data_IF_734726173294
#
_entry.id   IF_734726173294
#
_cell.length_a   1.000
_cell.length_b   1.000
_cell.length_c   1.000
_cell.angle_alpha   90.00
_cell.angle_beta   90.00
_cell.angle_gamma   90.00
#
_symmetry.space_group_name_H-M   'P 1'
#
loop_
_entity.id
_entity.type
_entity.pdbx_description
1 polymer ?
#
# COMPACT_ATOMS: atom_id res chain seq x y z
N UNK A 1 4.02 -11.50 11.83
CA UNK A 1 4.10 -9.99 12.43
C UNK A 1 3.07 -9.83 11.25
N UNK A 2 1.68 -9.48 12.22
CA UNK A 2 0.55 -9.11 11.73
C UNK A 2 -0.02 -7.31 11.71
N UNK A 3 -0.45 -6.72 10.43
CA UNK A 3 -0.51 -5.27 10.22
C UNK A 3 -1.72 -5.17 10.72
N UNK A 4 -2.97 -5.72 10.45
CA UNK A 4 -4.19 -5.21 10.69
C UNK A 4 -5.36 -6.51 11.26
N UNK A 5 -6.60 -6.17 11.98
CA UNK A 5 -7.29 -7.17 12.11
C UNK A 5 -8.16 -7.72 11.04
N UNK A 6 -8.15 -7.34 9.47
CA UNK A 6 -9.05 -7.59 8.60
C UNK A 6 -9.01 -8.89 8.11
N UNK A 7 -9.44 -9.95 8.04
CA UNK A 7 -9.57 -11.36 8.22
C UNK A 7 -8.71 -11.80 6.76
N UNK A 8 -8.33 -10.78 5.35
CA UNK A 8 -7.50 -11.35 4.87
C UNK A 8 -6.07 -11.22 5.05
N UNK A 9 -5.81 -10.83 6.02
CA UNK A 9 -4.41 -10.45 6.81
C UNK A 9 -4.66 -11.53 7.90
N UNK A 10 -5.61 -11.50 8.82
CA UNK A 10 -4.86 -12.66 10.06
C UNK A 10 -6.04 -13.80 10.39
N UNK A 11 -6.58 -14.37 9.14
CA UNK A 11 -7.21 -15.68 9.34
C UNK A 11 -6.53 -16.51 9.27
N UNK A 12 -5.36 -16.83 8.95
CA UNK A 12 -4.88 -17.96 8.85
C UNK A 12 -3.81 -18.67 10.20
N UNK A 13 -3.87 -17.31 10.90
CA UNK A 13 -2.95 -17.40 12.14
C UNK A 13 -3.16 -18.40 13.19
N UNK A 14 -4.27 -18.88 13.84
CA UNK A 14 -4.42 -19.90 14.56
C UNK A 14 -3.71 -21.30 13.95
N UNK A 15 -4.55 -21.27 12.51
CA UNK A 15 -4.24 -22.38 11.62
C UNK A 15 -2.52 -22.56 11.64
N UNK A 16 -2.02 -21.64 11.49
CA UNK A 16 -0.16 -21.61 11.48
C UNK A 16 0.26 -22.12 12.86
N UNK A 17 -0.50 -21.32 13.76
CA UNK A 17 0.06 -21.44 15.25
C UNK A 17 -0.29 -22.80 15.26
N UNK A 18 -1.07 -24.02 15.19
CA UNK A 18 -1.03 -25.27 15.87
C UNK A 18 -0.48 -25.67 15.16
N UNK A 19 0.20 -25.56 14.10
CA UNK A 19 1.15 -26.25 13.14
C UNK A 19 2.63 -26.15 13.75
N UNK A 20 2.72 -25.06 14.13
CA UNK A 20 3.99 -24.04 14.88
C UNK A 20 4.04 -23.74 15.94
N UNK A 21 4.27 -24.85 17.43
CA UNK A 21 3.81 -24.48 18.67
C UNK A 21 4.50 -22.98 19.47
N UNK A 22 5.85 -22.98 18.91
CA UNK A 22 6.73 -22.14 19.42
C UNK A 22 6.60 -20.67 18.33
N UNK A 23 5.61 -20.67 17.21
CA UNK A 23 5.79 -19.35 16.52
C UNK A 23 5.19 -18.33 17.41
N UNK A 24 6.21 -17.52 17.11
CA UNK A 24 5.78 -16.14 17.61
C UNK A 24 4.79 -15.06 16.75
N UNK A 25 3.83 -14.27 17.41
CA UNK A 25 2.57 -13.77 16.62
C UNK A 25 2.65 -12.85 16.94
N UNK A 26 3.39 -11.48 16.61
CA UNK A 26 3.35 -9.97 17.10
C UNK A 26 2.09 -9.52 16.05
N UNK A 27 1.60 -8.18 16.34
CA UNK A 27 0.92 -7.47 16.15
C UNK A 27 0.23 -6.42 17.18
N UNK A 28 -0.59 -5.20 16.99
CA UNK A 28 -0.92 -4.32 18.22
C UNK A 28 -1.94 -4.49 18.73
N UNK A 29 -3.01 -5.48 18.40
CA UNK A 29 -4.07 -5.80 18.98
C UNK A 29 -4.43 -7.47 19.44
N UNK A 30 -4.84 -7.37 21.11
CA UNK A 30 -5.37 -8.60 21.18
C UNK A 30 -6.57 -9.48 20.83
N UNK A 31 -6.69 -8.53 20.29
CA UNK A 31 -8.21 -9.71 19.25
C UNK A 31 -7.26 -10.66 17.93
N UNK A 32 -6.31 -10.14 17.53
CA UNK A 32 -4.95 -11.33 16.63
C UNK A 32 -5.30 -11.95 17.07
N UNK A 33 -5.94 -12.78 16.42
CA UNK A 33 -5.76 -14.72 16.41
C UNK A 33 -4.67 -15.09 16.61
N UNK A 34 -4.06 -16.06 17.53
CA UNK A 34 -2.78 -16.78 17.98
C UNK A 34 -1.67 -15.59 18.92
N UNK A 35 -2.19 -14.31 19.00
CA UNK A 35 -1.20 -13.62 19.53
C UNK A 35 -0.62 -13.76 20.25
N UNK A 36 0.76 -14.04 20.22
CA UNK A 36 1.79 -13.73 21.75
C UNK A 36 2.42 -12.95 22.15
N UNK A 37 2.75 -11.62 21.27
CA UNK A 37 3.52 -10.71 21.11
C UNK A 37 2.63 -9.21 20.94
N UNK A 38 2.26 -8.90 22.11
CA UNK A 38 1.95 -7.73 21.51
C UNK A 38 2.51 -5.99 21.81
N UNK A 39 2.61 -5.68 19.98
CA UNK A 39 4.03 -4.81 20.34
C UNK A 39 3.63 -3.26 19.89
N UNK A 40 4.14 -2.01 20.46
CA UNK A 40 3.75 -0.90 20.76
C UNK A 40 4.62 -0.05 19.09
N UNK A 41 3.94 1.37 18.96
CA UNK A 41 4.80 2.54 18.15
C UNK A 41 6.24 2.46 18.97
N UNK A 42 7.06 2.51 17.63
CA UNK A 42 8.49 2.71 18.09
C UNK A 42 9.54 1.09 18.43
N UNK A 43 8.42 0.32 19.00
CA UNK A 43 8.93 -0.95 19.94
C UNK A 43 10.03 -1.98 18.68
N UNK A 44 11.33 -1.68 19.07
CA UNK A 44 12.45 -2.77 18.11
C UNK A 44 12.61 -3.95 18.83
N UNK A 45 12.68 -4.61 17.70
CA UNK A 45 12.75 -6.37 17.65
C UNK A 45 13.75 -6.59 16.88
N UNK A 46 14.34 -8.05 17.59
CA UNK A 46 15.71 -8.33 16.54
C UNK A 46 15.71 -9.87 16.39
N UNK A 47 15.76 -10.06 15.33
CA UNK A 47 15.30 -11.67 15.18
C UNK A 47 17.12 -12.57 14.37
N UNK A 48 17.91 -12.85 14.86
CA UNK A 48 18.79 -12.70 14.42
C UNK A 48 19.59 -11.64 14.31
N UNK A 49 20.07 -11.43 12.48
CA UNK A 49 20.95 -9.81 12.24
C UNK A 49 19.55 -9.29 11.68
N UNK A 50 18.22 -9.39 11.62
CA UNK A 50 17.09 -8.64 11.17
C UNK A 50 16.74 -7.46 12.51
N UNK A 51 16.71 -6.62 12.48
CA UNK A 51 16.48 -5.66 12.79
C UNK A 51 14.71 -4.99 12.45
N UNK A 52 13.78 -4.92 13.10
CA UNK A 52 12.33 -4.27 13.17
C UNK A 52 12.07 -3.51 13.80
N UNK A 53 11.49 -2.19 13.22
CA UNK A 53 10.82 -1.52 13.78
C UNK A 53 9.22 -1.32 13.63
N UNK A 54 8.44 -1.15 15.12
CA UNK A 54 7.12 -1.62 14.77
C UNK A 54 6.25 -0.29 14.73
N UNK A 55 6.02 0.33 13.44
CA UNK A 55 5.58 1.55 13.42
C UNK A 55 3.25 1.65 13.32
N UNK A 56 3.28 2.42 14.17
CA UNK A 56 1.85 2.45 14.41
C UNK A 56 1.07 3.67 13.03
N UNK A 57 0.02 3.12 12.77
CA UNK A 57 -0.42 3.50 11.93
C UNK A 57 -1.79 3.69 11.23
N UNK A 58 -2.32 4.11 12.74
CA UNK A 58 -4.21 3.87 12.63
C UNK A 58 -4.36 4.32 11.60
N UNK A 59 -5.56 4.02 10.74
CA UNK A 59 -6.34 5.04 9.99
C UNK A 59 -7.55 3.89 8.91
N UNK A 60 -6.99 3.04 8.49
CA UNK A 60 -7.43 2.24 7.83
C UNK A 60 -8.38 0.66 8.81
N UNK A 61 -7.75 0.75 9.87
CA UNK A 61 -7.80 0.53 11.21
C UNK A 61 -7.27 0.94 11.84
N UNK A 62 -8.21 0.95 13.42
CA UNK A 62 -7.69 1.68 14.46
C UNK A 62 -6.27 1.46 15.01
N UNK A 63 -5.76 -0.49 14.74
CA UNK A 63 -4.74 -0.99 15.30
C UNK A 63 -3.90 -1.36 14.30
N UNK A 64 -4.07 -0.69 12.87
CA UNK A 64 -3.39 -0.84 11.72
C UNK A 64 -1.82 -0.78 12.41
N UNK A 65 -0.27 -1.32 12.05
CA UNK A 65 0.68 -1.81 12.26
C UNK A 65 1.81 -2.00 10.89
N UNK A 66 2.85 -1.17 10.90
CA UNK A 66 3.25 -1.35 9.40
C UNK A 66 4.71 -2.08 10.40
N UNK A 67 5.91 -2.81 9.98
CA UNK A 67 7.09 -2.91 10.16
C UNK A 67 8.39 -2.56 9.36
N UNK A 68 9.04 -1.69 9.71
CA UNK A 68 10.11 -1.15 9.15
C UNK A 68 11.18 -2.59 9.35
N UNK A 69 12.06 -3.19 8.55
CA UNK A 69 13.00 -3.77 8.13
C UNK A 69 14.50 -3.57 8.27
N UNK A 70 15.62 -3.63 9.02
CA UNK A 70 16.96 -3.47 7.93
C UNK A 70 17.52 -4.72 8.83
N UNK A 71 18.90 -4.97 8.28
CA UNK A 71 19.99 -5.57 8.97
C UNK A 71 21.48 -4.98 8.90
N UNK A 72 21.72 -4.23 9.95
CA UNK A 72 23.14 -3.95 10.08
C UNK A 72 24.01 -3.96 9.25
N UNK A 73 24.92 -3.51 8.40
CA UNK A 73 25.87 -3.00 7.18
C UNK A 73 25.51 -4.17 6.28
N UNK A 74 24.17 -4.68 6.04
CA UNK A 74 23.66 -5.31 4.50
C UNK A 74 23.69 -4.25 3.55
N UNK A 75 24.36 -4.53 2.41
CA UNK A 75 24.05 -3.23 1.00
C UNK A 75 23.13 -3.47 0.64
N UNK A 76 21.96 -4.40 1.22
CA UNK A 76 20.38 -4.33 0.65
C UNK A 76 19.84 -3.35 1.25
N UNK A 77 18.98 -2.76 0.43
CA UNK A 77 18.10 -1.12 0.77
C UNK A 77 17.01 -1.94 2.03
N UNK A 78 16.49 -1.19 3.03
CA UNK A 78 15.86 -1.50 3.98
C UNK A 78 14.16 -1.66 3.18
N UNK A 79 13.53 -2.67 3.95
CA UNK A 79 11.85 -2.78 3.57
C UNK A 79 10.80 -2.53 4.95
N UNK A 80 9.64 -2.38 4.06
CA UNK A 80 8.56 -1.63 4.66
C UNK A 80 7.31 -2.53 4.63
N UNK A 81 7.03 -3.56 5.31
CA UNK A 81 5.35 -4.21 5.26
C UNK A 81 4.14 -3.17 5.75
N UNK A 82 4.00 -2.49 4.56
CA UNK A 82 2.90 -1.21 4.95
C UNK A 82 1.04 -1.86 5.06
N UNK A 83 1.19 -3.14 4.80
CA UNK A 83 -0.11 -3.72 5.05
C UNK A 83 -1.07 -2.83 4.35
N UNK A 84 -2.04 -2.25 4.45
CA UNK A 84 -3.29 -1.31 4.06
C UNK A 84 -2.88 -0.14 3.97
N UNK A 85 -1.95 0.28 4.69
CA UNK A 85 -2.01 1.91 5.63
C UNK A 85 -1.34 2.60 3.49
N UNK A 86 -0.25 2.28 3.28
CA UNK A 86 0.29 2.61 1.88
C UNK A 86 0.60 1.31 0.80
N UNK A 87 0.04 1.50 -0.55
CA UNK A 87 0.23 0.55 -1.73
C UNK A 87 1.08 1.13 -2.44
N UNK A 88 1.42 0.44 -3.60
CA UNK A 88 2.29 1.49 -4.64
C UNK A 88 0.93 1.90 -5.70
N UNK A 89 1.10 3.75 -5.89
CA UNK A 89 0.52 4.35 -6.27
C UNK A 89 -1.31 4.93 -5.37
N UNK A 90 -1.06 4.46 -4.39
CA UNK A 90 -2.51 4.55 -3.11
C UNK A 90 -2.10 4.62 -1.93
N UNK A 91 -2.98 4.40 -1.11
CA UNK A 91 -2.97 4.19 0.12
C UNK A 91 -4.81 3.34 0.60
N UNK A 92 -4.65 3.10 1.83
CA UNK A 92 -6.00 2.64 2.13
C UNK A 92 -7.25 3.18 2.07
N UNK A 93 -8.25 2.41 2.49
CA UNK A 93 -9.39 3.26 2.54
C UNK A 93 -9.26 3.89 4.03
N UNK A 94 -10.05 4.63 4.69
CA UNK A 94 -10.28 5.15 6.16
C UNK A 94 -11.65 4.30 6.72
N UNK A 95 -11.50 3.19 7.34
CA UNK A 95 -12.71 2.75 7.42
C UNK A 95 -12.04 3.21 8.93
N UNK A 96 -11.90 3.12 9.63
CA UNK A 96 -11.70 3.53 11.63
C UNK A 96 -11.10 4.76 11.32
N UNK A 97 -11.02 5.61 10.87
CA UNK A 97 -9.67 7.16 10.71
C UNK A 97 -10.01 7.91 10.00
N UNK A 98 -9.31 8.89 10.18
CA UNK A 98 -9.41 9.99 9.78
C UNK A 98 -7.77 10.48 8.54
N UNK A 99 -8.63 11.48 7.80
CA UNK A 99 -7.35 11.64 6.74
C UNK A 99 -6.32 12.26 7.43
N UNK A 100 -6.27 12.98 8.59
CA UNK A 100 -5.10 13.35 9.41
C UNK A 100 -4.71 12.53 10.39
N UNK A 101 -5.28 11.52 10.27
CA UNK A 101 -4.59 10.33 10.77
C UNK A 101 -3.16 9.47 9.14
N UNK A 102 -3.97 9.66 8.06
CA UNK A 102 -3.56 8.86 7.20
C UNK A 102 -2.38 9.49 6.76
N UNK A 103 -2.39 10.72 6.58
CA UNK A 103 -1.81 12.11 6.29
C UNK A 103 -0.35 12.15 7.36
N UNK A 104 -0.64 12.34 8.65
CA UNK A 104 0.35 11.84 9.58
C UNK A 104 1.11 10.64 9.12
N UNK A 105 0.46 9.12 8.87
CA UNK A 105 0.97 8.02 8.95
C UNK A 105 1.94 8.09 7.68
N UNK A 106 1.60 8.57 6.19
CA UNK A 106 2.35 8.66 5.22
C UNK A 106 3.29 9.71 5.49
N UNK A 107 2.96 10.85 5.73
CA UNK A 107 4.20 11.90 5.57
C UNK A 107 5.55 12.18 7.10
N UNK A 108 4.74 11.82 8.17
CA UNK A 108 5.77 12.16 9.55
C UNK A 108 6.17 10.40 10.13
N UNK A 109 5.65 9.35 9.41
CA UNK A 109 5.90 8.04 10.17
C UNK A 109 6.37 7.05 9.02
N UNK A 110 5.80 7.10 7.82
CA UNK A 110 6.29 6.38 6.29
C UNK A 110 7.20 7.10 5.75
N UNK A 111 7.35 8.30 5.44
CA UNK A 111 8.13 9.22 4.49
C UNK A 111 9.30 10.08 5.12
N UNK A 112 9.11 9.28 6.42
CA UNK A 112 10.60 9.92 6.97
C UNK A 112 11.68 8.80 7.32
N UNK A 113 10.94 7.51 6.73
CA UNK A 113 12.26 6.15 6.67
C UNK A 113 13.18 6.74 5.59
N UNK A 114 14.05 5.99 5.25
CA UNK A 114 15.37 6.31 4.17
C UNK A 114 14.74 6.51 3.05
N UNK A 115 15.04 6.89 1.75
CA UNK A 115 13.81 7.00 0.59
C UNK A 115 14.21 5.79 -0.70
N UNK A 116 15.34 4.55 -0.43
CA UNK A 116 15.60 3.87 -0.28
C UNK A 116 14.49 2.23 0.15
N UNK A 117 14.23 2.73 0.61
CA UNK A 117 13.18 1.82 1.59
C UNK A 117 12.00 0.96 0.58
N UNK A 118 12.22 -0.27 0.72
CA UNK A 118 11.40 -0.70 -0.33
C UNK A 118 9.86 -1.59 0.12
N UNK A 119 8.86 -1.22 -0.38
CA UNK A 119 7.69 -0.81 -0.07
C UNK A 119 6.88 -2.11 -0.09
N UNK A 120 6.32 -3.10 0.65
CA UNK A 120 6.00 -4.59 0.55
C UNK A 120 4.36 -3.86 1.58
N UNK A 121 3.30 -3.83 0.33
CA UNK A 121 2.05 -3.60 0.62
C UNK A 121 0.89 -4.62 0.66
N UNK A 122 -0.25 -4.95 1.08
CA UNK A 122 -0.67 -5.72 1.38
C UNK A 122 -1.67 -6.43 0.54
N UNK A 123 -1.84 -5.49 -0.95
CA UNK A 123 -3.36 -6.01 -1.67
C UNK A 123 -2.40 -5.58 -3.19
N UNK A 124 -2.51 -6.03 -4.58
CA UNK A 124 -2.31 -5.71 -5.49
C UNK A 124 -3.00 -5.08 -6.30
N UNK A 125 -3.07 -3.71 -6.01
CA UNK A 125 -3.98 -2.91 -6.30
C UNK A 125 -3.67 -2.02 -7.35
N UNK A 126 -1.99 -2.10 -7.73
CA UNK A 126 -1.06 -0.68 -8.78
C UNK A 126 -1.84 -0.56 -9.80
N UNK A 127 -1.54 -1.25 -10.35
CA UNK A 127 -3.02 -0.20 -12.11
C UNK A 127 -4.13 0.11 -11.61
N UNK A 128 -5.05 -0.25 -10.55
CA UNK A 128 -6.03 0.82 -10.04
C UNK A 128 -5.84 1.99 -9.60
N UNK A 129 -4.70 1.64 -8.76
CA UNK A 129 -4.27 3.36 -8.03
C UNK A 129 -3.64 3.92 -9.21
N UNK A 130 -2.59 3.58 -9.96
CA UNK A 130 -2.07 4.39 -10.86
C UNK A 130 -3.09 4.59 -11.96
N UNK A 131 -3.80 3.82 -12.84
CA UNK A 131 -5.22 4.92 -13.13
C UNK A 131 -5.76 6.13 -12.40
N UNK A 132 -6.19 6.10 -11.20
CA UNK A 132 -6.17 7.11 -10.20
C UNK A 132 -5.74 8.49 -10.47
N UNK A 133 -4.25 8.22 -9.80
CA UNK A 133 -3.53 8.82 -9.78
C UNK A 133 -2.60 9.65 -11.38
N UNK A 134 -3.24 8.96 -12.00
CA UNK A 134 -3.04 9.76 -13.77
C UNK A 134 -4.15 10.68 -14.11
N UNK A 135 -5.70 10.41 -13.39
CA UNK A 135 -6.33 11.39 -13.10
C UNK A 135 -6.43 12.35 -12.71
N UNK A 136 -5.63 12.17 -11.52
CA UNK A 136 -5.24 13.71 -10.46
C UNK A 136 -3.93 14.28 -11.36
N UNK A 137 -3.08 13.81 -11.81
CA UNK A 137 -2.13 14.40 -12.46
C UNK A 137 -2.26 13.97 -13.83
N UNK A 138 -2.34 14.28 -14.85
CA UNK A 138 -2.05 13.58 -16.12
C UNK A 138 -1.12 13.90 -16.80
N UNK A 139 -0.51 14.99 -16.43
CA UNK A 139 1.03 15.78 -17.18
C UNK A 139 1.76 14.76 -16.39
N UNK A 140 2.10 14.13 -15.37
CA UNK A 140 3.18 13.34 -14.79
C UNK A 140 3.54 12.16 -14.98
N UNK A 141 4.71 12.41 -16.15
CA UNK A 141 5.17 11.40 -17.01
C UNK A 141 5.83 10.23 -15.70
N UNK A 142 5.86 10.27 -14.42
CA UNK A 142 6.44 9.22 -13.65
C UNK A 142 5.30 8.27 -13.31
N UNK A 143 3.70 9.22 -13.03
CA UNK A 143 2.55 8.17 -13.02
C UNK A 143 2.46 7.19 -14.57
N UNK A 144 2.96 8.15 -15.73
CA UNK A 144 2.27 6.80 -16.93
C UNK A 144 3.43 6.36 -17.34
N UNK A 145 5.01 6.30 -16.90
CA UNK A 145 5.85 5.27 -16.95
C UNK A 145 5.59 4.28 -15.57
N UNK A 146 4.94 4.35 -14.93
CA UNK A 146 5.09 3.61 -13.58
C UNK A 146 3.31 2.63 -14.36
N UNK A 147 2.54 3.14 -14.51
CA UNK A 147 1.15 2.52 -14.47
C UNK A 147 1.90 1.88 -16.43
N UNK A 148 2.28 1.99 -16.89
CA UNK A 148 2.97 1.17 -18.30
C UNK A 148 3.34 -0.39 -17.88
N UNK A 149 4.31 0.08 -17.03
CA UNK A 149 5.22 -0.82 -16.14
C UNK A 149 4.29 -1.65 -15.36
N UNK A 150 3.58 -1.15 -14.86
CA UNK A 150 2.45 -2.12 -13.76
C UNK A 150 1.56 -2.68 -14.67
N UNK A 151 1.26 -2.20 -15.86
CA UNK A 151 -0.04 -3.26 -16.90
C UNK A 151 1.31 -4.37 -17.69
N UNK A 152 2.17 -3.72 -17.84
CA UNK A 152 3.32 -5.09 -18.26
C UNK A 152 3.49 -5.96 -17.42
N UNK A 153 3.76 -6.00 -16.17
CA UNK A 153 3.38 -7.04 -15.10
C UNK A 153 2.22 -7.79 -14.79
N UNK A 154 1.45 -6.92 -15.43
CA UNK A 154 -0.31 -7.48 -14.70
C UNK A 154 -0.63 -8.50 -15.93
N UNK A 155 -0.46 -8.59 -16.96
CA UNK A 155 -0.17 -9.14 -18.30
C UNK A 155 0.93 -10.46 -18.86
N UNK A 156 1.71 -10.17 -17.26
CA UNK A 156 2.66 -12.05 -17.00
C UNK A 156 1.82 -12.18 -16.00
N UNK A 157 1.36 -11.73 -15.26
CA UNK A 157 0.48 -12.46 -13.73
C UNK A 157 2.34 -12.19 -12.74
N UNK A 158 2.99 -11.17 -13.02
CA UNK A 158 3.55 -10.73 -11.94
C UNK A 158 3.85 -10.18 -10.70
N UNK A 159 3.88 -9.72 -9.67
CA UNK A 159 3.54 -8.56 -8.64
C UNK A 159 3.78 -7.83 -8.94
N UNK A 160 3.70 -6.36 -8.73
CA UNK A 160 3.91 -4.98 -8.83
C UNK A 160 5.04 -4.68 -7.10
N UNK A 161 4.72 -5.62 -6.08
CA UNK A 161 5.62 -5.27 -5.06
C UNK A 161 7.22 -5.57 -5.53
N UNK A 162 8.20 -5.21 -4.85
CA UNK A 162 8.18 -3.62 -3.99
C UNK A 162 8.60 -3.05 -5.07
N UNK A 163 7.63 -1.58 -4.36
CA UNK A 163 8.20 -0.38 -5.13
C UNK A 163 9.33 0.46 -4.02
N UNK A 164 9.64 1.44 -4.37
CA UNK A 164 10.90 2.14 -3.02
C UNK A 164 9.90 3.71 -2.58
N UNK A 165 10.13 4.13 -1.16
CA UNK A 165 9.48 5.50 -1.24
C UNK A 165 10.07 6.27 -1.70
N UNK A 166 10.93 6.46 -1.95
CA UNK A 166 11.15 7.57 -3.14
C UNK A 166 10.19 7.20 -4.28
N UNK A 167 10.34 6.39 -5.12
CA UNK A 167 9.03 5.80 -6.08
C UNK A 167 8.22 6.92 -5.64
N UNK A 168 7.26 6.46 -4.58
CA UNK A 168 6.38 6.92 -3.78
C UNK A 168 6.06 8.33 -3.89
N UNK A 169 6.42 9.14 -3.82
CA UNK A 169 6.94 10.46 -3.81
C UNK A 169 6.91 11.26 -5.15
N UNK A 170 7.23 9.97 -6.50
CA UNK A 170 6.84 10.71 -7.59
C UNK A 170 5.49 10.41 -7.98
N UNK A 171 4.96 9.69 -7.73
CA UNK A 171 3.65 9.43 -8.67
C UNK A 171 2.33 8.56 -7.54
N UNK A 172 2.53 9.09 -6.31
CA UNK A 172 1.50 8.30 -5.71
C UNK A 172 0.73 9.86 -4.86
N UNK A 173 -0.74 9.57 -5.32
CA UNK A 173 -1.53 11.44 -5.34
C UNK A 173 -1.42 11.57 -3.56
N UNK A 174 -1.43 10.48 -2.66
CA UNK A 174 -1.41 10.91 -1.20
C UNK A 174 -0.28 10.92 -0.74
N UNK A 175 0.80 10.54 -1.48
CA UNK A 175 2.17 10.93 -0.83
C UNK A 175 2.57 12.54 -1.27
N UNK A 176 1.88 12.98 -2.73
CA UNK A 176 2.09 14.34 -3.21
C UNK A 176 0.74 15.10 -2.67
N UNK A 177 0.49 15.23 -1.29
CA UNK A 177 -0.77 16.40 -0.86
C UNK A 177 0.12 17.64 -0.87
N UNK A 178 0.98 17.93 -0.78
CA UNK A 178 1.34 19.61 -1.15
C UNK A 178 1.78 19.50 -2.10
N UNK A 179 2.04 18.72 -3.60
CA UNK A 179 2.40 19.23 -4.74
C UNK A 179 0.99 20.05 -5.35
N UNK A 180 1.14 21.03 -5.79
CA UNK A 180 0.39 22.46 -6.87
C UNK A 180 -0.84 21.45 -7.43
N UNK A 181 -0.51 20.55 -8.88
CA UNK A 181 -0.95 19.87 -9.70
C UNK A 181 -2.01 19.03 -8.49
N UNK A 182 -1.72 18.25 -7.66
CA UNK A 182 -2.62 17.73 -6.44
C UNK A 182 -3.87 18.30 -5.87
N UNK A 183 -3.32 19.55 -5.24
CA UNK A 183 -4.09 20.58 -5.03
C UNK A 183 -5.02 21.46 -5.47
N UNK A 184 -4.76 21.44 -6.67
CA UNK A 184 -5.36 22.49 -8.05
C UNK A 184 -6.36 20.90 -8.52
N UNK A 185 -6.14 19.77 -8.41
CA UNK A 185 -7.12 18.93 -9.06
C UNK A 185 -8.38 18.67 -7.53
N UNK A 186 -7.78 18.98 -6.60
CA UNK A 186 -9.23 18.34 -5.36
C UNK A 186 -9.79 19.72 -5.42
N UNK A 187 -9.08 20.94 -5.44
CA UNK A 187 -9.45 22.47 -5.17
C UNK A 187 -9.25 23.05 -3.50
N UNK A 188 -8.15 21.97 -3.19
CA UNK A 188 -7.80 22.24 -1.60
C UNK A 188 -6.36 22.42 -1.71
N UNK A 189 -5.85 23.36 -0.78
CA UNK A 189 -4.32 23.76 -0.31
C UNK A 189 -4.28 23.46 1.36
N UNK A 190 -4.92 23.12 2.21
CA UNK A 190 -4.54 22.26 3.22
C UNK A 190 -4.39 20.71 3.23
N UNK A 191 -3.21 19.94 3.69
CA UNK A 191 -2.43 18.70 3.07
C UNK A 191 -3.51 17.76 3.47
N UNK A 192 -4.18 17.98 4.88
CA UNK A 192 -5.24 17.34 5.20
C UNK A 192 -6.41 17.19 4.53
N UNK A 193 -6.95 18.16 4.25
CA UNK A 193 -8.67 18.54 3.08
C UNK A 193 -8.02 18.00 1.90
N UNK A 194 -6.56 18.31 1.45
CA UNK A 194 -6.10 17.25 -0.05
C UNK A 194 -6.53 15.71 0.18
N UNK A 195 -6.00 15.23 1.49
CA UNK A 195 -6.03 13.91 1.37
C UNK A 195 -7.36 13.64 1.86
N UNK A 196 -8.48 14.07 2.50
CA UNK A 196 -9.77 14.03 2.10
C UNK A 196 -10.38 13.79 1.31
N UNK A 197 -10.04 14.97 0.17
CA UNK A 197 -10.78 15.21 -0.58
C UNK A 197 -10.61 14.07 -1.91
N UNK A 198 -9.09 13.70 -2.01
CA UNK A 198 -8.41 12.52 -2.91
C UNK A 198 -8.92 10.89 -2.63
N UNK A 199 -9.11 11.25 -1.31
CA UNK A 199 -9.66 9.74 -0.88
C UNK A 199 -11.02 9.63 -1.15
N UNK A 200 -11.88 10.37 -0.87
CA UNK A 200 -13.60 10.55 -1.42
C UNK A 200 -13.76 10.50 -2.55
N UNK A 201 -12.65 11.01 -3.53
CA UNK A 201 -12.74 10.77 -4.96
C UNK A 201 -12.43 9.55 -5.47
N UNK A 202 -11.44 8.73 -5.02
CA UNK A 202 -10.63 7.90 -5.28
C UNK A 202 -11.59 6.73 -5.09
N UNK A 203 -12.60 6.51 -4.11
CA UNK A 203 -13.32 5.86 -3.43
C UNK A 203 -14.60 5.89 -4.32
N UNK A 204 -14.76 6.79 -4.89
CA UNK A 204 -16.28 7.36 -5.82
C UNK A 204 -15.79 6.51 -7.56
N UNK A 205 -14.52 6.30 -7.73
CA UNK A 205 -13.75 6.31 -8.77
C UNK A 205 -13.72 5.00 -9.10
N UNK A 206 -14.74 4.36 -10.75
CA UNK A 206 -14.95 3.76 -11.12
C UNK A 206 -13.84 3.40 -12.50
N UNK A 207 -13.42 1.82 -12.07
CA UNK A 207 -12.30 1.72 -13.23
C UNK A 207 -12.74 1.73 -14.79
N UNK A 208 -12.36 2.65 -15.63
CA UNK A 208 -12.26 3.04 -16.75
C UNK A 208 -12.60 1.79 -17.26
N UNK A 209 -13.59 1.59 -18.52
CA UNK A 209 -14.12 -0.07 -19.00
C UNK A 209 -13.12 -0.16 -19.79
N UNK A 210 -12.08 -1.00 -19.64
CA UNK A 210 -10.91 -1.63 -20.52
C UNK A 210 -11.57 -1.73 -21.76
N UNK A 211 -11.44 -1.19 -22.89
CA UNK A 211 -11.87 -1.45 -23.95
C UNK A 211 -10.83 -3.02 -24.41
N UNK A 212 -11.37 -4.53 -24.84
CA UNK A 212 -10.55 -4.85 -25.43
C UNK A 212 -9.62 -4.73 -26.58
N UNK A 213 -8.52 -5.18 -26.68
CA UNK A 213 -8.05 -4.70 -27.44
C UNK A 213 -8.57 -5.22 -28.79
N UNK A 214 -8.58 -4.32 -30.07
CA UNK A 214 -9.35 -4.89 -31.08
C UNK A 214 -9.54 -6.53 -31.56
N UNK A 215 -7.90 -6.92 -31.73
CA UNK A 215 -7.91 -8.30 -31.72
C UNK A 215 -8.82 -9.12 -30.90
N UNK A 216 -8.67 -9.01 -29.74
CA UNK A 216 -9.75 -9.46 -28.35
C UNK A 216 -11.31 -9.09 -28.75
N UNK A 217 -11.66 -8.40 -29.07
CA UNK A 217 -13.02 -8.21 -29.88
C UNK A 217 -13.22 -8.80 -30.67
N UNK A 218 -12.74 -9.16 -31.83
CA UNK A 218 -12.54 -9.79 -33.03
C UNK A 218 -12.57 -11.58 -32.61
N UNK A 219 -12.05 -11.54 -31.92
CA UNK A 219 -11.97 -12.88 -31.72
C UNK A 219 -12.85 -13.78 -30.99
N UNK A 220 -13.38 -13.19 -30.03
CA UNK A 220 -15.02 -12.86 -29.11
C UNK A 220 -15.69 -12.87 -30.37
N UNK A 221 -16.10 -11.69 -30.88
CA UNK A 221 -17.36 -11.41 -32.29
C UNK A 221 -17.33 -13.30 -33.06
N UNK A 222 -15.76 -13.63 -33.41
CA UNK A 222 -15.47 -14.73 -34.35
C UNK A 222 -16.29 -15.99 -33.99
N UNK A 223 -16.04 -15.85 -32.08
CA UNK A 223 -16.52 -16.91 -31.73
C UNK A 223 -15.15 -18.15 -31.75
N UNK A 224 -13.94 -17.57 -31.59
CA UNK A 224 -13.35 -18.53 -31.46
C UNK A 224 -12.43 -19.52 -30.25
N UNK A 225 -13.37 -18.73 -29.34
CA UNK A 225 -13.62 -19.19 -27.88
C UNK A 225 -14.83 -20.17 -27.00
N UNK A 226 -15.53 -20.47 -28.37
CA UNK A 226 -16.51 -21.57 -28.34
C UNK A 226 -16.34 -23.11 -27.94
N UNK A 227 -16.34 -23.80 -26.75
CA UNK A 227 -15.90 -25.06 -26.67
C UNK A 227 -15.95 -26.01 -28.10
#
# INVERSE_FOLDING_TARGET
>A
MLQSLKRDHCRGNEELARHYPDLQVYGADKRIGALTNKVTHDEELKFGDINVRCLFTPCHTVTHMCYFIWEDNCPDAPAVFSGDTLFIGGCGRFYEGTADQMYKNLTQILGTLPKETKVFCGHECTVTNLKFALKVEPDNEAVKEKLAWAKARDDKDLPTVPSTLEDEFDYNPFMRVTEEPVQKFTGQTDPVEVMAALRTMKDNFKKPKETLPVPALLALEWGLFRP
#
